data_IF_218302499191
#
_entry.id   IF_218302499191
#
_cell.length_a   1.000
_cell.length_b   1.000
_cell.length_c   1.000
_cell.angle_alpha   90.00
_cell.angle_beta   90.00
_cell.angle_gamma   90.00
#
_symmetry.space_group_name_H-M   'P 1'
#
loop_
_entity.id
_entity.type
_entity.pdbx_description
1 polymer ?
#
# COMPACT_ATOMS: atom_id res chain seq x y z
N UNK A 1 56.35 -37.16 18.44
CA UNK A 1 55.09 -36.54 18.82
C UNK A 1 55.23 -34.98 19.13
N UNK A 2 54.16 -34.45 18.60
CA UNK A 2 53.85 -33.46 18.37
C UNK A 2 54.08 -32.04 19.51
N UNK A 3 54.90 -30.68 19.45
CA UNK A 3 55.00 -29.72 20.01
C UNK A 3 53.57 -29.06 19.88
N UNK A 4 52.82 -28.40 21.03
CA UNK A 4 52.42 -27.96 21.00
C UNK A 4 52.34 -26.26 21.13
N UNK A 5 52.78 -25.35 20.26
CA UNK A 5 53.00 -24.36 20.68
C UNK A 5 52.08 -23.00 20.99
N UNK A 6 51.70 -22.53 22.16
CA UNK A 6 50.70 -21.43 22.70
C UNK A 6 51.29 -20.29 22.17
N UNK A 7 50.43 -19.56 21.20
CA UNK A 7 50.76 -18.44 20.57
C UNK A 7 49.74 -17.67 21.31
N UNK A 8 51.21 -16.34 21.61
CA UNK A 8 50.48 -15.12 22.93
C UNK A 8 50.16 -14.08 21.65
N UNK A 9 49.11 -13.67 21.99
CA UNK A 9 48.48 -12.89 21.93
C UNK A 9 48.98 -11.55 22.61
N UNK A 10 49.70 -10.40 21.91
CA UNK A 10 50.23 -9.04 21.86
C UNK A 10 48.93 -8.19 21.76
N UNK A 11 48.54 -7.51 22.94
CA UNK A 11 47.50 -6.25 22.66
C UNK A 11 48.11 -5.66 21.64
N UNK A 12 47.08 -5.08 20.78
CA UNK A 12 47.54 -3.90 20.35
C UNK A 12 47.78 -2.67 20.21
N UNK A 13 48.73 -1.84 19.87
CA UNK A 13 48.86 -0.13 20.56
C UNK A 13 47.38 0.64 20.31
N UNK A 14 47.56 1.39 21.55
CA UNK A 14 46.30 2.41 21.38
C UNK A 14 46.69 3.35 20.25
N UNK A 15 45.60 3.87 19.75
CA UNK A 15 45.13 4.79 17.98
C UNK A 15 45.64 6.46 19.01
N UNK A 16 46.81 6.86 17.76
CA UNK A 16 46.95 8.57 18.21
C UNK A 16 45.61 9.18 18.13
N UNK A 17 45.67 10.40 18.77
CA UNK A 17 44.83 11.00 19.32
C UNK A 17 44.34 12.01 17.66
N UNK A 18 45.21 11.84 17.06
CA UNK A 18 44.51 12.74 15.87
C UNK A 18 43.61 11.72 15.05
N UNK A 19 43.98 10.30 15.20
CA UNK A 19 42.89 9.24 14.48
C UNK A 19 42.08 9.48 15.06
N UNK A 20 41.90 9.47 16.64
CA UNK A 20 40.39 9.42 17.27
C UNK A 20 39.56 10.76 16.85
N UNK A 21 40.71 11.88 16.91
CA UNK A 21 39.85 13.29 16.70
C UNK A 21 39.00 13.61 14.93
N UNK A 22 39.82 12.73 14.46
CA UNK A 22 39.05 12.32 12.74
C UNK A 22 38.21 11.56 12.92
N UNK A 23 38.13 10.88 13.42
CA UNK A 23 36.88 9.64 13.62
C UNK A 23 35.66 10.37 14.37
N UNK A 24 36.39 10.98 14.93
CA UNK A 24 34.81 11.46 16.35
C UNK A 24 34.08 12.54 14.81
N UNK A 25 35.18 13.43 14.24
CA UNK A 25 34.41 14.54 13.26
C UNK A 25 33.82 13.39 12.03
N UNK A 26 34.47 12.49 11.61
CA UNK A 26 33.36 11.79 10.50
C UNK A 26 32.47 10.99 10.90
N UNK A 27 32.10 10.65 12.55
CA UNK A 27 31.04 9.95 13.12
C UNK A 27 29.94 11.56 13.12
N UNK A 28 30.42 12.27 13.17
CA UNK A 28 29.53 13.78 14.12
C UNK A 28 28.65 14.05 12.49
N UNK A 29 29.72 14.23 11.22
CA UNK A 29 29.14 14.49 9.86
C UNK A 29 27.72 13.83 9.56
N UNK A 30 28.02 12.04 9.74
CA UNK A 30 26.77 10.94 9.41
C UNK A 30 25.72 11.45 10.27
N UNK A 31 25.61 12.18 11.17
CA UNK A 31 24.32 12.31 12.25
C UNK A 31 23.69 13.69 11.57
N UNK A 32 24.32 14.61 10.86
CA UNK A 32 23.64 15.55 10.51
C UNK A 32 23.15 16.00 9.18
N UNK A 33 23.05 14.52 8.21
CA UNK A 33 22.34 14.43 6.78
C UNK A 33 21.08 14.98 6.75
N UNK A 34 20.56 15.87 6.47
CA UNK A 34 19.07 16.49 6.03
C UNK A 34 18.55 14.90 5.56
N UNK A 35 17.39 14.65 6.44
CA UNK A 35 16.48 13.70 5.92
C UNK A 35 15.38 14.46 5.04
N UNK A 36 16.11 14.97 3.95
CA UNK A 36 14.86 15.17 3.05
C UNK A 36 13.70 14.22 2.74
N UNK A 37 12.67 14.21 3.48
CA UNK A 37 11.56 13.26 3.25
C UNK A 37 11.20 13.23 2.11
N UNK A 38 11.79 12.54 1.20
CA UNK A 38 11.14 12.96 -0.45
C UNK A 38 9.57 12.36 -0.08
N UNK A 39 8.45 13.55 0.03
CA UNK A 39 7.10 13.12 -0.42
C UNK A 39 7.19 12.20 -2.19
N UNK A 40 7.01 10.79 -1.64
CA UNK A 40 6.71 10.19 -2.87
C UNK A 40 5.37 10.14 -3.46
N UNK A 41 5.81 11.01 -4.66
CA UNK A 41 4.67 11.42 -5.35
C UNK A 41 4.01 10.28 -6.20
N UNK A 42 3.22 9.98 -4.73
CA UNK A 42 2.53 8.04 -4.77
C UNK A 42 0.88 8.05 -5.70
N UNK A 43 1.58 7.61 -6.92
CA UNK A 43 0.34 7.68 -8.00
C UNK A 43 -0.69 6.64 -7.44
N UNK A 44 -1.84 7.13 -6.98
CA UNK A 44 -3.11 6.15 -6.60
C UNK A 44 -3.15 5.26 -7.68
N UNK A 45 -3.71 4.01 -7.81
CA UNK A 45 -3.97 2.70 -8.66
C UNK A 45 -5.21 2.68 -8.31
N UNK A 46 -6.24 2.76 -9.55
CA UNK A 46 -7.93 2.93 -9.40
C UNK A 46 -7.46 1.07 -10.33
N UNK A 47 -8.28 0.30 -9.53
CA UNK A 47 -8.79 -1.13 -10.37
C UNK A 47 -9.80 -1.93 -10.88
N UNK A 48 -10.24 -2.27 -11.55
CA UNK A 48 -11.44 -2.75 -12.16
C UNK A 48 -11.48 -4.18 -12.48
N UNK A 49 -12.90 -4.48 -12.42
CA UNK A 49 -12.75 -6.02 -12.78
C UNK A 49 -12.68 -6.42 -14.26
N UNK A 50 -12.69 -7.81 -14.44
CA UNK A 50 -12.67 -8.16 -16.00
C UNK A 50 -14.21 -8.69 -16.39
N UNK A 51 -14.44 -6.92 -16.34
CA UNK A 51 -16.24 -7.06 -16.86
C UNK A 51 -16.15 -4.90 -17.10
N UNK A 52 -17.06 -5.47 -18.66
CA UNK A 52 -16.85 -4.15 -19.27
C UNK A 52 -17.40 -2.90 -18.63
N UNK A 53 -18.47 -2.95 -17.66
CA UNK A 53 -18.68 -1.56 -17.29
C UNK A 53 -17.92 -1.45 -15.72
N UNK A 54 -17.51 -2.48 -15.55
CA UNK A 54 -16.02 -1.69 -14.24
C UNK A 54 -15.07 -1.30 -14.74
N UNK A 55 -14.38 -1.67 -16.00
CA UNK A 55 -13.67 -0.82 -16.81
C UNK A 55 -13.67 0.17 -16.97
N UNK A 56 -15.33 0.52 -17.71
CA UNK A 56 -15.28 1.69 -18.06
C UNK A 56 -15.58 3.20 -16.70
N UNK A 57 -16.34 2.64 -15.69
CA UNK A 57 -16.75 2.87 -14.46
C UNK A 57 -14.96 3.53 -14.02
N UNK A 58 -13.97 2.27 -13.52
CA UNK A 58 -12.65 2.77 -13.43
C UNK A 58 -11.77 3.36 -14.04
N UNK A 59 -12.26 3.93 -15.44
CA UNK A 59 -11.98 5.00 -16.42
C UNK A 59 -12.26 6.30 -15.94
N UNK A 60 -13.61 6.46 -15.71
CA UNK A 60 -14.22 7.76 -15.49
C UNK A 60 -13.38 8.31 -13.93
N UNK A 61 -13.86 7.25 -12.98
CA UNK A 61 -13.32 7.75 -11.44
C UNK A 61 -11.63 7.92 -11.63
N UNK A 62 -11.00 7.47 -12.75
CA UNK A 62 -9.69 8.04 -12.66
C UNK A 62 -9.29 9.47 -13.53
N UNK A 63 -10.33 9.62 -14.23
CA UNK A 63 -10.35 10.67 -15.31
C UNK A 63 -10.77 12.02 -13.95
N UNK A 64 -11.95 11.56 -13.21
CA UNK A 64 -12.17 12.58 -12.27
C UNK A 64 -11.36 12.90 -11.05
N UNK A 65 -10.61 11.88 -10.75
CA UNK A 65 -9.65 12.00 -9.53
C UNK A 65 -8.38 13.20 -10.11
N UNK A 66 -8.18 13.12 -11.48
CA UNK A 66 -6.87 13.42 -12.32
C UNK A 66 -7.29 14.79 -12.42
N UNK A 67 -8.71 15.38 -12.57
CA UNK A 67 -9.39 16.17 -12.69
C UNK A 67 -9.01 17.06 -11.72
N UNK A 68 -9.35 16.54 -10.69
CA UNK A 68 -8.73 17.19 -9.11
C UNK A 68 -7.10 17.93 -8.73
N UNK A 69 -6.45 17.10 -10.07
CA UNK A 69 -5.23 17.36 -9.75
C UNK A 69 -4.55 16.24 -9.01
N UNK A 70 -4.79 14.77 -8.88
CA UNK A 70 -4.41 13.26 -8.73
C UNK A 70 -3.23 13.14 -9.59
N UNK A 71 -2.70 12.23 -8.77
CA UNK A 71 -1.82 11.80 -9.64
C UNK A 71 -2.15 9.98 -9.89
N UNK A 72 -3.26 9.92 -10.79
CA UNK A 72 -3.84 8.34 -10.45
C UNK A 72 -3.46 7.27 -11.88
N UNK A 73 -3.24 6.20 -11.58
CA UNK A 73 -3.34 4.97 -12.55
C UNK A 73 -4.35 4.25 -12.86
N UNK A 74 -4.96 3.58 -13.97
CA UNK A 74 -6.05 2.29 -13.83
C UNK A 74 -5.41 1.50 -14.14
N UNK A 75 -5.48 0.17 -13.37
CA UNK A 75 -5.33 -0.87 -13.81
C UNK A 75 -6.54 -1.98 -14.09
N UNK A 76 -6.55 -2.32 -15.63
CA UNK A 76 -7.69 -2.81 -16.07
C UNK A 76 -7.68 -4.23 -15.85
N UNK A 77 -8.96 -5.17 -15.58
CA UNK A 77 -9.22 -6.13 -16.10
C UNK A 77 -8.44 -7.14 -14.89
N UNK A 78 -8.17 -6.96 -13.97
CA UNK A 78 -7.27 -7.33 -12.86
C UNK A 78 -7.85 -9.05 -12.36
N UNK A 79 -9.42 -9.13 -12.58
CA UNK A 79 -9.86 -10.45 -11.86
C UNK A 79 -11.45 -10.26 -11.90
N UNK A 80 -11.49 -10.55 -10.63
CA UNK A 80 -13.02 -10.85 -9.90
C UNK A 80 -13.49 -10.23 -8.80
N UNK A 81 -14.31 -9.84 -8.02
CA UNK A 81 -14.80 -9.16 -7.15
C UNK A 81 -13.68 -9.86 -5.46
N UNK A 82 -13.51 -10.96 -5.25
CA UNK A 82 -12.74 -11.32 -4.52
C UNK A 82 -11.16 -10.72 -4.59
N UNK A 83 -10.74 -10.83 -5.95
CA UNK A 83 -9.39 -10.79 -5.86
C UNK A 83 -9.17 -9.45 -6.07
N UNK A 84 -10.06 -8.16 -6.35
CA UNK A 84 -9.70 -6.97 -6.12
C UNK A 84 -9.84 -6.33 -4.86
N UNK A 85 -11.19 -7.35 -3.89
CA UNK A 85 -11.28 -7.28 -2.43
C UNK A 85 -9.94 -6.88 -2.08
N UNK A 86 -8.92 -8.17 -2.24
CA UNK A 86 -7.74 -8.98 -1.32
C UNK A 86 -6.59 -7.79 -2.07
N UNK A 87 -6.76 -7.08 -3.08
CA UNK A 87 -5.66 -6.17 -3.67
C UNK A 87 -5.98 -5.26 -2.64
N UNK A 88 -7.31 -4.44 -2.86
CA UNK A 88 -7.59 -3.15 -2.22
C UNK A 88 -7.08 -3.13 -0.65
N UNK A 89 -7.21 -4.66 -0.06
CA UNK A 89 -7.12 -4.84 1.24
C UNK A 89 -5.51 -4.60 1.86
N UNK A 90 -4.71 -5.19 0.78
CA UNK A 90 -3.12 -5.59 0.64
C UNK A 90 -2.69 -3.80 0.52
N UNK A 91 -3.20 -2.66 -0.01
CA UNK A 91 -2.89 -2.12 -1.22
C UNK A 91 -2.16 -1.90 -1.99
N UNK A 92 -2.48 -2.98 -2.76
CA UNK A 92 -2.60 -3.06 -3.98
C UNK A 92 -3.00 -2.01 -4.96
N UNK A 93 -4.32 -1.61 -4.90
CA UNK A 93 -4.90 -0.48 -5.68
C UNK A 93 -5.60 0.46 -4.54
N UNK A 94 -6.41 1.20 -4.73
CA UNK A 94 -6.54 2.52 -3.93
C UNK A 94 -7.73 2.41 -3.85
N UNK A 95 -8.50 2.25 -4.54
CA UNK A 95 -9.81 2.15 -5.28
C UNK A 95 -10.55 1.61 -6.22
N UNK A 96 -11.49 0.88 -6.36
CA UNK A 96 -12.37 0.14 -7.16
C UNK A 96 -13.88 0.25 -7.56
N UNK A 97 -14.91 0.45 -8.96
CA UNK A 97 -15.58 -0.20 -8.58
C UNK A 97 -16.50 -1.36 -8.37
N UNK A 98 -17.37 -1.20 -7.27
CA UNK A 98 -18.02 -2.40 -6.46
C UNK A 98 -19.22 -2.31 -6.25
N UNK A 99 -20.54 -3.66 -6.69
CA UNK A 99 -21.43 -3.68 -6.34
C UNK A 99 -21.96 -3.87 -4.86
N UNK A 100 -22.86 -3.09 -4.26
CA UNK A 100 -23.39 -3.43 -2.95
C UNK A 100 -23.75 -4.83 -2.27
N UNK A 101 -24.55 -4.78 -3.24
CA UNK A 101 -24.89 -6.59 -3.32
C UNK A 101 -23.80 -7.63 -3.80
N UNK A 102 -23.18 -7.54 -4.40
CA UNK A 102 -21.62 -7.90 -4.21
C UNK A 102 -21.24 -8.33 -2.67
N UNK A 103 -20.52 -7.09 -2.45
CA UNK A 103 -21.07 -7.05 -0.83
C UNK A 103 -21.06 -7.53 -0.10
N UNK A 104 -21.96 -7.32 -0.12
CA UNK A 104 -23.14 -8.14 0.96
C UNK A 104 -23.14 -9.56 1.04
N UNK A 105 -23.27 -10.28 0.17
CA UNK A 105 -23.47 -11.58 -0.74
C UNK A 105 -22.75 -12.21 -0.80
N UNK A 106 -21.34 -12.20 -1.41
CA UNK A 106 -20.08 -13.06 -1.63
C UNK A 106 -19.02 -12.87 -0.91
N UNK A 107 -18.60 -11.00 -0.61
CA UNK A 107 -17.45 -10.49 0.03
C UNK A 107 -17.75 -10.49 1.73
N UNK A 108 -18.68 -10.47 2.00
CA UNK A 108 -18.84 -10.55 3.57
C UNK A 108 -20.00 -11.27 4.17
N UNK A 109 -20.45 -12.47 3.04
CA UNK A 109 -21.79 -13.31 3.38
C UNK A 109 -21.70 -13.80 4.94
N UNK A 110 -20.59 -13.73 5.27
CA UNK A 110 -20.74 -14.49 6.33
C UNK A 110 -20.60 -13.76 7.85
N UNK A 111 -21.07 -11.95 7.52
CA UNK A 111 -21.27 -11.15 8.33
C UNK A 111 -22.60 -10.29 8.58
N UNK A 112 -23.56 -10.48 9.64
CA UNK A 112 -24.74 -10.33 8.79
C UNK A 112 -24.61 -8.98 9.22
N UNK A 113 -25.16 -8.32 8.19
CA UNK A 113 -25.21 -6.66 7.91
C UNK A 113 -26.29 -6.02 7.48
N UNK A 114 -26.94 -5.23 8.36
CA UNK A 114 -28.17 -4.60 8.51
C UNK A 114 -28.56 -3.89 8.25
N UNK A 115 -29.79 -3.36 7.30
CA UNK A 115 -30.23 -2.46 6.15
C UNK A 115 -29.27 -0.97 6.66
N UNK A 116 -29.00 -0.37 5.77
CA UNK A 116 -27.87 1.23 5.87
C UNK A 116 -26.38 0.43 6.65
N UNK A 117 -26.10 -0.31 7.22
CA UNK A 117 -24.75 -0.63 8.09
C UNK A 117 -23.67 -1.07 7.10
N UNK A 118 -23.64 -1.05 6.13
CA UNK A 118 -22.96 -1.91 5.18
C UNK A 118 -21.41 -0.72 4.99
N UNK A 119 -21.73 0.61 5.00
CA UNK A 119 -20.53 1.39 4.93
C UNK A 119 -19.49 1.36 6.54
N UNK A 120 -19.99 1.47 7.41
CA UNK A 120 -19.97 1.24 9.12
C UNK A 120 -19.04 -0.07 8.81
N UNK A 121 -19.73 -1.02 8.36
CA UNK A 121 -18.85 -3.14 8.37
C UNK A 121 -17.45 -2.39 7.26
N UNK A 122 -17.74 -1.94 6.27
CA UNK A 122 -16.57 -1.77 5.61
C UNK A 122 -15.47 -0.65 6.45
N UNK A 123 -15.62 0.32 7.31
CA UNK A 123 -14.92 0.92 7.94
C UNK A 123 -14.19 -0.39 9.00
N UNK A 124 -14.69 -1.45 9.34
CA UNK A 124 -14.22 -2.32 10.15
C UNK A 124 -12.92 -3.08 9.73
N UNK A 125 -13.19 -3.00 8.29
CA UNK A 125 -11.45 -3.30 7.37
C UNK A 125 -10.60 -2.26 6.70
N UNK A 126 -10.75 -0.89 7.44
CA UNK A 126 -10.38 0.44 7.07
C UNK A 126 -10.85 0.52 5.35
N UNK A 127 -11.90 -0.11 5.13
CA UNK A 127 -12.10 0.43 3.66
C UNK A 127 -13.75 1.63 3.83
N UNK A 128 -13.79 2.43 2.65
CA UNK A 128 -14.90 4.03 3.19
C UNK A 128 -15.23 3.62 1.42
N UNK A 129 -16.55 3.73 1.38
CA UNK A 129 -17.81 3.95 0.14
C UNK A 129 -17.49 5.24 -0.58
N UNK A 130 -17.62 5.74 -1.73
CA UNK A 130 -18.35 6.82 -2.12
C UNK A 130 -19.78 7.34 -1.70
N UNK A 131 -20.24 8.20 -2.15
CA UNK A 131 -21.84 7.84 -2.50
C UNK A 131 -21.80 7.03 -3.48
N UNK A 132 -22.97 6.47 -3.62
CA UNK A 132 -23.96 5.36 -4.97
C UNK A 132 -23.62 6.25 -5.97
N UNK A 133 -22.85 5.58 -7.08
CA UNK A 133 -23.22 6.29 -8.48
C UNK A 133 -24.64 6.84 -9.14
N UNK A 134 -25.40 6.65 -8.52
CA UNK A 134 -26.70 7.05 -9.01
C UNK A 134 -27.46 5.54 -10.38
N UNK A 135 -27.05 4.80 -10.93
CA UNK A 135 -27.38 3.79 -11.68
C UNK A 135 -27.65 2.25 -10.23
N UNK A 136 -28.43 1.34 -11.03
CA UNK A 136 -28.42 0.28 -10.63
C UNK A 136 -28.19 -1.00 -11.57
N UNK A 137 -27.34 -1.93 -11.50
CA UNK A 137 -27.08 -3.45 -12.10
C UNK A 137 -27.94 -4.36 -12.27
N UNK A 138 -29.32 -4.19 -12.49
CA UNK A 138 -30.59 -5.58 -12.35
C UNK A 138 -30.34 -6.17 -13.37
N UNK A 139 -29.38 -5.99 -14.32
CA UNK A 139 -29.55 -7.38 -15.92
C UNK A 139 -28.92 -8.37 -14.78
N UNK A 140 -29.46 -9.46 -15.07
CA UNK A 140 -29.19 -10.87 -15.14
C UNK A 140 -28.86 -10.97 -16.42
N UNK A 141 -27.15 -11.33 -16.28
CA UNK A 141 -26.43 -11.86 -17.46
C UNK A 141 -26.59 -13.67 -17.26
#
# INVERSE_FOLDING_TARGET
MLHNSTLNSRPSPPLSPLVSLLSSLLLLALFTAPTHGQATDSTLAVGSKKFTENVLLGWMGTHLMRAEGLSVTHREELGGSRFLWEALRRGDIDAYPEYTGTLRQELLANVDIAPGALADTLARYGISTTAPLGFNNTYAL
#
